data_IF_827865619284
#
_entry.id   IF_827865619284
#
_cell.length_a   1.000
_cell.length_b   1.000
_cell.length_c   1.000
_cell.angle_alpha   90.00
_cell.angle_beta   90.00
_cell.angle_gamma   90.00
#
_symmetry.space_group_name_H-M   'P 1'
#
loop_
_entity.id
_entity.type
_entity.pdbx_description
1 polymer ?
#
# COMPACT_ATOMS: atom_id res chain seq x y z
N UNK A 1 2.31 -16.23 5.03
CA UNK A 1 3.24 -16.07 4.66
C UNK A 1 4.30 -16.68 4.20
N UNK A 2 5.29 -16.61 3.20
CA UNK A 2 6.23 -17.32 2.37
C UNK A 2 7.38 -17.08 2.96
N UNK A 3 8.61 -17.56 3.12
CA UNK A 3 9.91 -17.32 3.20
C UNK A 3 11.09 -17.21 1.48
N UNK A 4 10.50 -17.41 0.55
CA UNK A 4 10.53 -17.14 -1.06
C UNK A 4 9.92 -16.77 -1.42
N UNK A 5 10.27 -16.23 -3.06
CA UNK A 5 9.48 -15.88 -3.65
C UNK A 5 8.74 -17.11 -4.56
N UNK A 6 9.58 -18.09 -4.36
CA UNK A 6 9.52 -19.15 -5.28
C UNK A 6 8.19 -19.90 -4.47
N UNK A 7 7.98 -19.95 -3.12
CA UNK A 7 6.91 -20.47 -2.49
C UNK A 7 5.92 -19.54 -2.16
N UNK A 8 5.87 -18.02 -2.49
CA UNK A 8 4.73 -17.38 -2.46
C UNK A 8 3.81 -17.93 -4.29
N UNK A 9 4.85 -17.46 -5.37
CA UNK A 9 4.26 -18.61 -6.57
C UNK A 9 3.61 -19.71 -6.62
N UNK A 10 4.44 -20.75 -5.84
CA UNK A 10 3.74 -22.14 -5.92
C UNK A 10 2.58 -22.07 -5.28
N UNK A 11 2.43 -21.07 -3.68
CA UNK A 11 1.14 -20.44 -3.06
C UNK A 11 0.16 -20.11 -4.16
N UNK A 12 0.46 -18.73 -4.92
CA UNK A 12 -0.55 -18.15 -5.28
C UNK A 12 -1.23 -19.00 -6.44
N UNK A 13 -0.08 -19.97 -7.31
CA UNK A 13 -0.63 -21.23 -8.73
C UNK A 13 -1.20 -22.04 -8.06
N UNK A 14 -1.18 -22.80 -7.15
CA UNK A 14 -1.99 -23.47 -6.53
C UNK A 14 -3.75 -22.77 -5.99
N UNK A 15 -3.58 -22.06 -5.85
CA UNK A 15 -4.46 -20.86 -5.24
C UNK A 15 -5.55 -21.21 -6.32
N UNK A 16 -5.09 -20.10 -7.31
CA UNK A 16 -5.94 -19.84 -8.70
C UNK A 16 -6.20 -21.01 -9.67
N UNK A 17 -4.97 -21.96 -9.81
CA UNK A 17 -5.43 -23.76 -10.46
C UNK A 17 -6.52 -24.28 -9.81
N UNK A 18 -6.83 -23.91 -8.58
CA UNK A 18 -8.19 -24.23 -7.93
C UNK A 18 -9.12 -23.41 -8.55
N UNK A 19 -9.14 -22.38 -9.17
CA UNK A 19 -10.34 -21.66 -10.18
C UNK A 19 -11.19 -21.07 -8.84
N UNK A 20 -11.14 -19.82 -7.82
CA UNK A 20 -11.64 -19.77 -6.17
C UNK A 20 -13.04 -19.17 -7.27
N UNK A 21 -12.44 -18.77 -8.39
CA UNK A 21 -14.08 -17.71 -8.41
C UNK A 21 -15.37 -18.41 -9.21
N UNK A 22 -14.81 -20.03 -9.44
CA UNK A 22 -16.36 -21.13 -8.89
C UNK A 22 -16.60 -21.44 -8.03
N UNK A 23 -16.25 -20.70 -6.40
CA UNK A 23 -17.04 -21.06 -5.30
C UNK A 23 -17.17 -19.76 -4.53
N UNK A 24 -16.46 -18.70 -5.12
CA UNK A 24 -16.73 -17.31 -4.48
C UNK A 24 -16.99 -16.37 -5.35
N UNK A 25 -18.04 -15.36 -5.57
CA UNK A 25 -18.05 -14.62 -6.24
C UNK A 25 -17.36 -13.29 -6.29
N UNK A 26 -16.89 -13.20 -5.33
CA UNK A 26 -15.87 -12.11 -5.07
C UNK A 26 -14.81 -12.13 -5.81
N UNK A 27 -14.15 -13.11 -6.14
CA UNK A 27 -13.05 -13.38 -7.00
C UNK A 27 -13.35 -13.28 -8.40
N UNK A 28 -12.10 -12.78 -8.88
CA UNK A 28 -11.70 -12.33 -10.34
C UNK A 28 -11.05 -13.55 -11.33
N UNK A 29 -12.16 -14.27 -12.51
CA UNK A 29 -11.46 -15.49 -12.71
C UNK A 29 -9.89 -14.58 -14.01
N UNK A 30 -9.08 -15.01 -12.97
CA UNK A 30 -7.49 -14.67 -13.71
C UNK A 30 -6.71 -15.87 -13.18
N UNK A 31 -6.05 -16.52 -14.32
CA UNK A 31 -5.68 -17.46 -14.20
C UNK A 31 -4.17 -16.97 -14.26
N UNK A 32 -3.22 -18.00 -13.15
CA UNK A 32 -1.78 -17.57 -13.11
C UNK A 32 -0.98 -17.67 -14.23
N UNK A 33 -0.55 -16.60 -14.51
CA UNK A 33 0.63 -16.07 -15.67
C UNK A 33 1.56 -17.35 -15.29
N UNK A 34 2.03 -18.42 -15.77
CA UNK A 34 3.35 -18.98 -15.21
C UNK A 34 4.31 -18.45 -16.14
N UNK A 35 4.75 -16.94 -17.13
CA UNK A 35 5.79 -16.62 -18.01
C UNK A 35 5.58 -15.07 -18.05
N UNK A 36 5.54 -14.44 -17.22
CA UNK A 36 5.87 -13.23 -18.13
C UNK A 36 7.53 -13.01 -18.35
N UNK A 37 7.88 -13.49 -19.20
CA UNK A 37 9.09 -12.86 -19.86
C UNK A 37 9.58 -11.62 -19.90
N UNK A 38 9.95 -10.96 -18.54
CA UNK A 38 10.21 -9.34 -18.93
C UNK A 38 11.46 -9.54 -19.90
N UNK A 39 11.46 -9.45 -20.99
CA UNK A 39 12.95 -9.18 -21.84
C UNK A 39 13.73 -7.67 -21.71
N UNK A 40 12.83 -6.70 -21.49
CA UNK A 40 13.22 -5.46 -21.42
C UNK A 40 13.49 -4.99 -19.93
N UNK A 41 14.69 -3.96 -20.11
CA UNK A 41 14.65 -2.68 -18.71
C UNK A 41 13.18 -2.37 -18.40
N UNK A 42 13.16 -2.52 -17.11
CA UNK A 42 11.81 -2.09 -16.54
C UNK A 42 12.25 -0.43 -16.38
N UNK A 43 10.76 0.17 -16.62
CA UNK A 43 10.56 1.58 -16.20
C UNK A 43 9.90 1.56 -14.69
N UNK A 44 11.01 1.99 -13.90
CA UNK A 44 10.32 1.95 -12.44
C UNK A 44 10.16 3.15 -12.06
N UNK A 45 8.61 3.62 -11.19
CA UNK A 45 8.42 4.34 -10.07
C UNK A 45 8.60 4.60 -9.05
N UNK A 46 9.35 5.83 -8.79
CA UNK A 46 10.12 5.78 -6.98
C UNK A 46 8.55 6.71 -6.45
N UNK A 47 8.54 6.07 -5.72
CA UNK A 47 7.19 6.61 -4.95
C UNK A 47 7.90 7.49 -3.74
N UNK A 48 6.94 9.21 -3.93
CA UNK A 48 7.62 10.27 -3.60
C UNK A 48 7.39 10.06 -1.52
N UNK A 49 8.30 10.81 -1.63
CA UNK A 49 8.25 11.16 0.03
C UNK A 49 7.29 11.82 0.53
N UNK A 50 6.56 11.75 1.27
CA UNK A 50 5.53 12.72 2.03
C UNK A 50 6.47 13.81 3.24
N UNK A 51 6.20 14.86 3.89
CA UNK A 51 6.87 15.18 4.47
C UNK A 51 6.03 15.33 6.11
N UNK A 52 4.82 14.99 5.71
CA UNK A 52 4.22 14.16 6.93
C UNK A 52 4.51 13.06 7.62
N UNK A 53 5.01 12.08 7.12
CA UNK A 53 5.57 10.72 6.82
C UNK A 53 6.91 10.76 6.37
N UNK A 54 8.17 11.48 7.42
CA UNK A 54 9.69 11.64 6.94
C UNK A 54 9.75 10.23 6.80
N UNK A 55 10.94 9.97 6.31
CA UNK A 55 11.59 8.38 6.23
C UNK A 55 12.78 9.13 7.38
N UNK A 56 12.94 7.92 8.14
CA UNK A 56 14.11 7.79 9.18
C UNK A 56 15.60 7.82 8.06
N UNK A 57 16.83 7.84 8.59
CA UNK A 57 18.04 7.95 7.40
C UNK A 57 18.43 6.35 7.12
N UNK A 58 18.00 5.45 7.75
CA UNK A 58 18.30 4.24 7.50
C UNK A 58 17.62 3.78 6.27
N UNK A 59 16.05 3.97 6.39
CA UNK A 59 15.24 3.58 5.28
C UNK A 59 15.36 4.45 4.11
N UNK A 60 15.98 6.26 4.24
CA UNK A 60 16.12 6.58 2.83
C UNK A 60 17.40 6.39 2.10
N UNK A 61 18.20 5.91 3.06
CA UNK A 61 19.36 4.80 2.69
C UNK A 61 19.45 3.97 2.23
N UNK A 62 18.24 2.64 2.54
CA UNK A 62 18.01 1.38 1.73
C UNK A 62 17.60 1.96 0.77
N UNK A 63 16.24 3.08 0.42
CA UNK A 63 15.40 3.27 -0.57
C UNK A 63 16.37 4.09 -1.96
N UNK A 64 17.40 4.66 -1.67
CA UNK A 64 18.43 5.24 -2.40
C UNK A 64 19.43 4.41 -2.80
N UNK A 65 19.72 3.42 -1.91
CA UNK A 65 20.59 1.95 -2.84
C UNK A 65 20.46 1.65 -3.50
N UNK A 66 18.84 1.06 -3.32
CA UNK A 66 18.41 0.25 -4.18
C UNK A 66 17.63 0.43 -5.85
N UNK A 67 17.46 2.08 -5.52
CA UNK A 67 17.29 2.61 -6.66
C UNK A 67 18.58 2.84 -8.02
N UNK A 68 19.82 3.23 -7.02
CA UNK A 68 20.88 3.21 -7.29
C UNK A 68 21.44 1.87 -7.87
N UNK A 69 21.31 0.97 -7.83
CA UNK A 69 21.04 -0.84 -7.59
C UNK A 69 20.60 -0.81 -9.22
N UNK A 70 19.13 -0.40 -9.27
CA UNK A 70 17.92 -0.86 -10.20
C UNK A 70 18.79 0.02 -11.63
N UNK A 71 18.99 1.25 -11.44
CA UNK A 71 19.17 2.46 -12.50
C UNK A 71 20.98 1.92 -13.48
N UNK A 72 21.58 1.43 -12.70
CA UNK A 72 22.58 0.59 -12.54
C UNK A 72 22.66 -0.87 -13.69
N UNK A 73 21.61 -1.66 -13.34
CA UNK A 73 21.10 -2.71 -14.13
C UNK A 73 20.37 -2.47 -15.66
N UNK A 74 20.44 -0.88 -15.30
CA UNK A 74 19.58 -0.48 -16.89
C UNK A 74 18.57 0.00 -16.71
N UNK A 75 17.44 0.05 -15.53
CA UNK A 75 16.15 -0.10 -15.36
C UNK A 75 15.91 1.64 -15.74
N UNK A 76 14.93 2.18 -16.58
CA UNK A 76 14.45 3.35 -16.23
C UNK A 76 13.54 3.55 -14.82
N UNK A 77 14.22 4.68 -14.66
CA UNK A 77 13.97 5.13 -13.08
C UNK A 77 12.91 6.32 -13.34
N UNK A 78 12.00 6.39 -12.75
CA UNK A 78 10.51 7.63 -13.19
C UNK A 78 10.76 8.17 -11.41
N UNK A 79 11.20 9.25 -11.38
CA UNK A 79 10.49 10.09 -10.04
C UNK A 79 9.02 10.38 -10.06
N UNK A 80 8.15 9.98 -9.34
CA UNK A 80 6.60 10.09 -8.61
C UNK A 80 6.29 11.52 -7.66
N UNK A 81 6.47 12.51 -8.76
CA UNK A 81 6.60 13.97 -7.44
C UNK A 81 5.17 14.73 -7.69
N UNK A 82 4.86 14.43 -5.75
CA UNK A 82 3.63 14.83 -5.45
C UNK A 82 3.24 16.63 -6.19
N UNK A 83 4.16 17.40 -6.06
CA UNK A 83 3.99 18.76 -6.65
C UNK A 83 3.52 18.38 -8.21
N UNK A 84 3.62 17.76 -9.04
CA UNK A 84 3.15 17.86 -10.86
C UNK A 84 1.70 17.14 -10.64
N UNK A 85 1.94 15.88 -9.95
CA UNK A 85 0.32 15.41 -9.62
C UNK A 85 0.05 15.25 -8.12
N UNK A 86 -0.59 16.29 -7.45
CA UNK A 86 -1.42 16.85 -6.32
C UNK A 86 -2.34 15.19 -6.20
N UNK A 87 -2.62 14.48 -6.94
CA UNK A 87 -3.41 13.18 -6.50
C UNK A 87 -2.75 12.20 -6.32
N UNK A 88 -1.48 12.09 -5.89
CA UNK A 88 -0.87 11.11 -5.03
C UNK A 88 -0.42 11.87 -4.29
N UNK A 89 -1.16 12.08 -3.01
CA UNK A 89 -0.87 12.90 -1.93
C UNK A 89 -1.05 11.41 -0.57
N UNK A 90 0.04 10.92 0.06
CA UNK A 90 -0.36 9.54 0.75
C UNK A 90 -0.84 10.34 2.06
N UNK A 91 -0.69 11.15 2.41
CA UNK A 91 -1.54 12.13 3.62
C UNK A 91 -3.05 12.18 3.27
N UNK A 92 -3.72 12.56 2.29
CA UNK A 92 -5.00 12.46 1.88
C UNK A 92 -5.62 10.98 2.07
N UNK A 93 -4.65 10.26 1.22
CA UNK A 93 -4.72 8.94 0.91
C UNK A 93 -4.99 7.97 2.12
N UNK A 94 -4.22 8.37 3.46
CA UNK A 94 -4.66 7.69 4.91
C UNK A 94 -5.61 8.39 5.78
N UNK A 95 -6.04 9.67 5.27
CA UNK A 95 -7.39 10.07 5.87
C UNK A 95 -8.97 9.34 5.16
N UNK A 96 -8.83 9.17 3.58
CA UNK A 96 -9.86 8.24 3.28
C UNK A 96 -9.43 7.34 3.50
N UNK A 97 -8.67 6.27 3.79
CA UNK A 97 -8.51 4.99 3.85
C UNK A 97 -9.17 5.05 5.93
N UNK A 98 -8.93 5.74 6.47
CA UNK A 98 -9.28 5.49 7.80
C UNK A 98 -10.52 5.63 8.00
N UNK A 99 -10.71 6.84 6.92
CA UNK A 99 -12.72 7.39 7.18
C UNK A 99 -13.31 5.74 6.78
N UNK A 100 -13.24 5.73 5.68
CA UNK A 100 -13.31 4.09 5.33
C UNK A 100 -13.52 2.78 6.32
N UNK A 101 -12.29 2.46 7.35
CA UNK A 101 -12.50 2.30 8.67
C UNK A 101 -13.46 2.14 9.27
N UNK A 102 -13.65 3.71 9.51
CA UNK A 102 -14.72 3.49 10.49
C UNK A 102 -15.99 3.03 10.08
N UNK A 103 -16.42 2.52 9.11
CA UNK A 103 -17.62 2.22 8.70
C UNK A 103 -17.19 0.09 9.05
N UNK A 104 -16.17 -0.37 9.07
CA UNK A 104 -15.67 -1.74 9.36
C UNK A 104 -14.65 -1.91 10.16
N UNK A 105 -15.46 -1.49 11.63
CA UNK A 105 -14.70 -1.84 12.75
C UNK A 105 -13.72 -3.28 13.00
N UNK A 106 -12.51 -3.37 12.80
CA UNK A 106 -11.81 -4.45 13.33
C UNK A 106 -12.15 -5.18 13.96
N UNK A 107 -12.56 -4.79 15.00
CA UNK A 107 -13.04 -5.03 16.58
C UNK A 107 -13.89 -6.21 16.36
N UNK A 108 -15.08 -5.93 15.76
CA UNK A 108 -16.46 -6.58 15.76
C UNK A 108 -16.12 -8.07 15.40
N UNK A 109 -15.03 -8.55 14.92
CA UNK A 109 -14.20 -9.99 14.96
C UNK A 109 -13.96 -10.73 16.13
N UNK A 110 -13.40 -9.68 17.37
CA UNK A 110 -12.57 -10.10 18.41
C UNK A 110 -13.59 -10.15 19.14
N UNK A 111 -14.09 -9.42 19.30
CA UNK A 111 -15.34 -8.97 20.40
C UNK A 111 -16.45 -10.27 20.97
N UNK A 112 -17.05 -10.89 19.84
CA UNK A 112 -17.31 -12.22 20.21
C UNK A 112 -16.19 -13.35 20.64
N UNK A 113 -15.24 -13.36 20.36
CA UNK A 113 -14.33 -14.02 21.12
C UNK A 113 -14.35 -14.13 22.56
N UNK A 114 -14.24 -12.90 23.10
CA UNK A 114 -13.53 -12.65 24.08
C UNK A 114 -12.43 -12.63 24.44
N UNK A 115 -11.59 -12.37 23.48
CA UNK A 115 -10.20 -11.94 23.51
C UNK A 115 -9.79 -10.55 23.29
N UNK A 116 -8.86 -10.14 24.86
CA UNK A 116 -8.39 -8.64 25.23
C UNK A 116 -7.96 -7.97 23.72
N UNK A 117 -7.98 -6.92 23.06
CA UNK A 117 -7.49 -6.60 22.25
C UNK A 117 -5.87 -5.99 22.64
N UNK A 118 -4.59 -6.24 22.09
CA UNK A 118 -3.51 -5.97 22.10
C UNK A 118 -3.42 -4.28 21.66
N UNK A 119 -2.54 -4.05 22.98
CA UNK A 119 -2.50 -2.91 23.17
C UNK A 119 -2.27 -1.67 21.68
N UNK A 120 -1.56 -1.90 21.11
CA UNK A 120 -1.42 -0.93 19.80
C UNK A 120 -2.98 -0.76 18.90
N UNK A 121 -3.44 -1.85 18.97
CA UNK A 121 -5.15 -2.02 18.39
C UNK A 121 -6.19 -0.95 19.74
N UNK A 122 -5.76 -1.40 20.60
CA UNK A 122 -6.98 -0.76 21.43
C UNK A 122 -6.62 0.76 21.62
N UNK A 123 -5.53 1.37 21.43
CA UNK A 123 -5.24 2.78 21.54
C UNK A 123 -5.99 3.67 20.37
N UNK A 124 -6.71 3.22 19.62
CA UNK A 124 -7.33 3.85 18.40
C UNK A 124 -6.64 4.56 17.37
N UNK A 125 -7.30 5.01 16.81
CA UNK A 125 -6.79 6.19 15.58
C UNK A 125 -5.06 6.41 16.27
N UNK A 126 -4.43 6.41 15.27
CA UNK A 126 -3.01 7.12 15.23
C UNK A 126 -3.27 8.69 15.26
N UNK A 127 -2.40 9.12 16.05
CA UNK A 127 -2.04 10.79 15.69
C UNK A 127 -1.26 11.31 14.76
N UNK A 128 -1.18 10.19 13.49
CA UNK A 128 -0.55 10.54 12.25
C UNK A 128 -1.65 11.03 11.65
N UNK A 129 -2.72 10.24 11.68
CA UNK A 129 -3.57 10.64 10.37
C UNK A 129 -4.47 12.20 11.61
N UNK A 130 -4.28 13.17 11.16
CA UNK A 130 -4.50 14.17 11.46
C UNK A 130 -4.81 15.21 10.12
N UNK A 131 -5.43 16.46 10.63
CA UNK A 131 -6.48 17.02 9.71
C UNK A 131 -7.59 16.78 8.88
N UNK A 132 -8.18 17.54 8.51
CA UNK A 132 -9.58 17.44 7.66
C UNK A 132 -9.90 16.07 6.81
N UNK A 133 -10.95 15.27 7.62
CA UNK A 133 -11.72 14.06 6.91
C UNK A 133 -11.92 14.49 5.03
N UNK A 134 -11.51 13.49 4.48
CA UNK A 134 -12.41 14.08 3.06
C UNK A 134 -13.54 14.27 2.92
N UNK A 135 -14.28 13.48 3.61
CA UNK A 135 -15.79 13.67 3.55
C UNK A 135 -16.41 14.25 4.74
N UNK A 136 -17.53 15.12 5.06
CA UNK A 136 -18.06 15.92 5.66
C UNK A 136 -19.05 14.61 6.56
N UNK A 137 -18.76 14.91 8.25
CA UNK A 137 -19.44 13.96 9.05
C UNK A 137 -20.74 14.31 9.21
N UNK A 138 -21.04 15.48 8.81
CA UNK A 138 -22.20 16.24 9.42
C UNK A 138 -23.10 15.83 7.84
N UNK A 139 -22.71 14.57 6.95
CA UNK A 139 -23.66 14.00 6.25
C UNK A 139 -24.28 12.93 6.97
N UNK A 140 -25.56 12.25 6.54
CA UNK A 140 -26.16 11.08 6.29
C UNK A 140 -24.99 9.92 6.31
N UNK A 141 -25.24 8.90 6.98
CA UNK A 141 -24.39 7.71 6.76
C UNK A 141 -23.92 6.87 5.09
N UNK A 142 -25.05 7.01 4.75
CA UNK A 142 -25.29 6.80 3.39
C UNK A 142 -24.58 7.73 2.50
N UNK A 143 -24.96 8.98 2.51
CA UNK A 143 -24.55 10.01 2.05
C UNK A 143 -22.61 9.66 2.08
N UNK A 144 -22.52 9.61 3.20
CA UNK A 144 -20.70 9.87 3.36
C UNK A 144 -20.15 8.84 3.16
N UNK A 145 -21.17 7.23 2.74
CA UNK A 145 -20.03 6.20 2.31
C UNK A 145 -20.20 6.55 0.84
N UNK A 146 -21.24 7.34 0.17
CA UNK A 146 -21.26 7.34 -1.41
C UNK A 146 -20.52 8.05 -1.97
N UNK A 147 -19.94 9.27 -0.43
CA UNK A 147 -19.03 10.00 -1.00
C UNK A 147 -17.36 9.90 -1.18
N UNK A 148 -17.25 9.19 0.27
CA UNK A 148 -16.33 7.97 0.24
C UNK A 148 -15.81 7.22 -0.98
N UNK A 149 -16.95 6.66 -1.73
CA UNK A 149 -16.48 5.89 -2.98
C UNK A 149 -16.21 6.53 -3.83
N UNK A 150 -16.52 7.72 -4.09
CA UNK A 150 -16.46 8.97 -5.31
C UNK A 150 -15.22 8.76 -4.95
N UNK A 151 -14.42 9.55 -3.73
CA UNK A 151 -12.88 10.01 -3.66
C UNK A 151 -12.13 8.79 -3.60
N UNK A 152 -12.86 7.53 -3.16
CA UNK A 152 -11.57 6.37 -3.63
C UNK A 152 -11.29 6.35 -5.22
N UNK A 153 -12.81 6.68 -5.98
CA UNK A 153 -12.40 6.27 -7.67
C UNK A 153 -11.73 7.34 -8.05
N UNK A 154 -11.78 8.84 -7.56
CA UNK A 154 -11.02 10.04 -8.00
C UNK A 154 -9.72 9.55 -8.00
N UNK A 155 -9.02 9.01 -6.77
CA UNK A 155 -7.85 8.81 -6.26
C UNK A 155 -7.38 7.56 -7.53
N UNK A 156 -7.66 6.51 -7.14
CA UNK A 156 -7.81 5.75 -8.31
C UNK A 156 -7.52 5.94 -10.00
N UNK A 157 -8.46 6.64 -9.93
CA UNK A 157 -8.48 7.32 -11.92
C UNK A 157 -7.30 7.92 -11.83
N UNK A 158 -6.48 8.92 -10.69
CA UNK A 158 -5.04 9.48 -10.77
C UNK A 158 -4.07 8.83 -11.09
N UNK A 159 -4.57 7.65 -10.02
CA UNK A 159 -3.22 6.82 -9.64
C UNK A 159 -2.93 6.18 -11.27
N UNK A 160 -4.38 5.87 -12.00
CA UNK A 160 -4.17 5.19 -13.13
C UNK A 160 -3.74 5.67 -14.43
N UNK A 161 -3.97 7.30 -14.32
CA UNK A 161 -4.05 8.19 -15.46
C UNK A 161 -1.85 8.35 -15.37
N UNK A 162 -1.56 8.59 -14.00
CA UNK A 162 -0.34 8.40 -13.58
C UNK A 162 0.94 7.05 -14.27
N UNK A 163 0.21 5.95 -14.28
CA UNK A 163 0.76 4.93 -14.14
C UNK A 163 0.68 4.73 -16.01
N UNK A 164 -0.62 5.06 -16.85
CA UNK A 164 -0.50 5.16 -18.08
C UNK A 164 -0.03 6.01 -18.78
N UNK A 165 0.22 7.37 -18.31
CA UNK A 165 0.96 8.26 -19.07
C UNK A 165 2.41 8.33 -18.85
N UNK A 166 3.28 7.98 -17.71
CA UNK A 166 4.74 7.19 -17.18
C UNK A 166 4.81 6.04 -17.80
N UNK A 167 3.97 5.03 -17.99
CA UNK A 167 4.55 3.67 -18.69
C UNK A 167 5.85 3.30 -17.83
N UNK A 168 5.03 3.65 -16.71
CA UNK A 168 5.90 2.44 -15.29
C UNK A 168 5.14 0.90 -15.53
N UNK A 169 6.27 -0.06 -14.80
CA UNK A 169 6.77 -1.26 -14.81
C UNK A 169 5.60 -1.96 -13.11
N UNK A 170 6.55 -0.84 -12.68
CA UNK A 170 6.58 -1.33 -11.16
C UNK A 170 6.93 0.06 -10.20
N UNK A 171 6.25 -0.07 -8.95
CA UNK A 171 6.40 1.29 -7.89
C UNK A 171 7.63 0.54 -6.97
N UNK A 172 8.59 1.45 -6.62
CA UNK A 172 9.02 1.21 -5.38
C UNK A 172 8.98 2.52 -4.29
N UNK A 173 8.92 1.79 -3.69
CA UNK A 173 8.58 2.90 -2.05
C UNK A 173 8.93 1.97 -0.99
N UNK A 174 8.62 2.89 0.35
CA UNK A 174 9.24 2.71 1.58
C UNK A 174 7.93 1.66 2.22
N UNK A 175 7.86 0.91 2.66
CA UNK A 175 7.52 -0.60 3.61
C UNK A 175 7.09 0.29 4.84
N UNK A 176 7.80 1.20 5.62
CA UNK A 176 7.49 1.74 6.78
C UNK A 176 8.56 3.15 6.68
N UNK A 177 8.07 4.38 7.92
CA UNK A 177 8.73 5.39 7.68
C UNK A 177 10.28 4.98 9.04
N UNK A 178 10.47 4.02 9.65
CA UNK A 178 11.41 3.84 10.57
C UNK A 178 11.72 1.99 10.25
N UNK A 179 12.71 1.99 10.88
CA UNK A 179 13.18 0.47 11.47
C UNK A 179 12.68 -0.11 12.60
N UNK A 180 12.89 -1.55 12.80
CA UNK A 180 11.92 -2.15 14.67
C UNK A 180 11.74 -0.71 15.32
N UNK A 181 10.75 -0.98 15.75
CA UNK A 181 10.37 0.25 16.66
C UNK A 181 9.94 -1.15 17.98
N UNK A 182 9.70 -0.27 19.18
CA UNK A 182 9.82 -1.21 20.36
C UNK A 182 8.21 -1.62 20.20
N UNK A 183 8.01 -2.82 20.94
CA UNK A 183 6.97 -3.30 20.90
C UNK A 183 5.32 -2.15 21.45
N UNK A 184 3.86 -2.50 20.35
CA UNK A 184 2.85 -1.45 21.14
C UNK A 184 3.24 -0.11 20.87
N UNK A 185 4.09 0.29 20.19
CA UNK A 185 4.50 1.67 19.26
C UNK A 185 4.51 1.91 17.80
N UNK A 186 4.43 1.52 17.02
CA UNK A 186 3.67 0.90 15.57
C UNK A 186 2.44 1.42 15.78
N UNK A 187 2.50 2.34 15.49
CA UNK A 187 1.21 3.06 15.02
C UNK A 187 -0.07 3.03 13.36
N UNK A 188 1.20 3.01 12.55
CA UNK A 188 0.57 2.80 11.55
C UNK A 188 1.60 3.52 10.00
N UNK A 189 0.88 2.68 8.81
CA UNK A 189 2.49 2.24 8.48
C UNK A 189 1.31 3.49 6.69
N UNK A 190 2.12 4.59 6.97
CA UNK A 190 1.18 5.20 6.23
C UNK A 190 1.81 5.07 4.69
N UNK A 191 3.01 4.48 4.01
CA UNK A 191 3.17 4.13 2.54
C UNK A 191 2.45 2.78 1.97
N UNK A 192 2.02 1.92 2.94
CA UNK A 192 1.72 0.74 2.91
C UNK A 192 0.08 0.50 2.44
N UNK A 193 -0.47 1.69 3.27
CA UNK A 193 -1.83 2.03 2.79
C UNK A 193 -2.64 2.74 1.90
N UNK A 194 -1.46 3.78 0.95
CA UNK A 194 -2.15 3.85 -0.34
C UNK A 194 -2.65 2.45 -1.21
N UNK A 195 -1.57 1.35 -1.18
CA UNK A 195 -1.74 0.40 -1.91
C UNK A 195 -3.19 -0.61 -1.76
N UNK A 196 -3.52 -0.09 -0.29
CA UNK A 196 -4.79 -1.17 0.36
C UNK A 196 -6.07 0.01 -0.08
N UNK A 197 -6.02 0.84 -0.54
CA UNK A 197 -6.80 1.99 -0.83
C UNK A 197 -7.26 1.80 -2.43
N UNK A 198 -6.29 1.40 -3.08
CA UNK A 198 -6.08 1.42 -4.55
C UNK A 198 -6.95 -0.07 -4.94
N UNK A 199 -6.16 -0.92 -4.31
CA UNK A 199 -6.85 -2.64 -4.22
C UNK A 199 -5.52 -2.80 -5.27
N UNK A 200 -4.15 -2.66 -5.40
CA UNK A 200 -2.96 -2.77 -5.72
C UNK A 200 -2.09 -3.96 -4.91
N UNK A 201 -1.37 -5.46 -5.85
CA UNK A 201 -1.34 -6.22 -5.17
C UNK A 201 0.56 -5.69 -4.56
N UNK A 202 0.74 -5.98 -3.81
CA UNK A 202 2.66 -5.28 -3.66
C UNK A 202 2.76 -6.71 -2.75
N UNK A 203 4.38 -6.57 -3.22
CA UNK A 203 5.07 -7.66 -2.71
C UNK A 203 6.33 -6.68 -1.63
N UNK A 204 6.66 -7.12 -0.36
CA UNK A 204 8.29 -6.45 0.32
C UNK A 204 8.95 -7.36 0.03
N UNK A 205 9.84 -6.55 -0.22
CA UNK A 205 11.91 -6.77 -0.13
C UNK A 205 11.84 -6.32 0.70
N UNK A 206 12.58 -7.46 1.90
CA UNK A 206 13.96 -7.02 2.93
C UNK A 206 14.86 -6.79 2.69
N UNK A 207 15.59 -5.40 2.53
CA UNK A 207 17.13 -5.19 2.01
C UNK A 207 17.49 -5.11 3.28
N UNK A 208 18.01 -6.42 3.77
CA UNK A 208 19.40 -6.66 4.92
C UNK A 208 20.57 -5.68 4.35
N UNK A 209 20.65 -4.92 5.05
CA UNK A 209 21.74 -3.83 5.38
C UNK A 209 23.23 -4.69 6.38
N UNK A 210 24.42 -4.91 5.57
CA UNK A 210 25.02 -5.17 6.25
C UNK A 210 25.24 -3.92 6.72
N UNK A 211 25.72 -4.09 8.34
CA UNK A 211 26.43 -2.63 9.01
C UNK A 211 27.70 -2.96 8.79
N UNK A 212 28.17 -1.29 7.84
CA UNK A 212 29.89 -1.79 7.84
C UNK A 212 29.95 -0.87 9.13
#
# INVERSE_FOLDING_TARGET
MTATFEDLELFMSTILDAEPWRYDVTTLAAPWSRNPQLTEPLTIGILATDEKYPLHPPIKRALQSAIKALARKGHRIVYLDNDTNKHLDIAYANRLFWQYGTYSPHHDHVTPSGEPLVTSVAKGPSPMVTGDFPVSKELGIFEEIHELHHKRQDYRDAWRKVWVETGIDVILGPGAQNTAVPHDTYAWPPYTVVWNLLDVSTSHLYCTMKQT
#
